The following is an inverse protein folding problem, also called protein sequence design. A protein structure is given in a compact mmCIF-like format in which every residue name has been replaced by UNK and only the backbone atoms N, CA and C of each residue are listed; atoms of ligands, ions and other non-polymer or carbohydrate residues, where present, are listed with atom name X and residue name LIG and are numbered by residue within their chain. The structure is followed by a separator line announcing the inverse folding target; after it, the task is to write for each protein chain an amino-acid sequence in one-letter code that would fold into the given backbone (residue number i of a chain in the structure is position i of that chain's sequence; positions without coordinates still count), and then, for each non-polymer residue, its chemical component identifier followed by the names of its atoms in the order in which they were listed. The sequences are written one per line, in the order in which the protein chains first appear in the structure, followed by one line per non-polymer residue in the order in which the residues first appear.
data_IF_357820653140
#
_entry.id   IF_357820653140
#
_cell.length_a   1.000
_cell.length_b   1.000
_cell.length_c   1.000
_cell.angle_alpha   90.00
_cell.angle_beta   90.00
_cell.angle_gamma   90.00
#
_symmetry.space_group_name_H-M   'P 1'
#
loop_
_entity.id
_entity.type
_entity.pdbx_description
1 polymer ?
#
# COMPACT_ATOMS: atom_id res chain seq x y z
N UNK A 1 8.22 -16.37 2.02
CA UNK A 1 9.58 -17.66 2.40
C UNK A 1 10.86 -16.60 3.37
N UNK A 2 11.19 -15.51 2.95
CA UNK A 2 12.26 -14.76 3.15
C UNK A 2 12.44 -13.95 4.28
N UNK A 3 11.11 -13.43 3.94
CA UNK A 3 10.61 -12.39 4.84
C UNK A 3 10.35 -12.84 6.70
N UNK A 4 9.97 -13.77 6.74
CA UNK A 4 9.79 -14.45 7.76
C UNK A 4 11.35 -15.00 8.84
N UNK A 5 12.35 -15.69 8.05
CA UNK A 5 13.38 -15.65 8.59
C UNK A 5 14.16 -14.58 9.02
N UNK A 6 13.69 -13.35 7.78
CA UNK A 6 14.49 -11.84 8.08
C UNK A 6 13.94 -11.10 9.38
N UNK A 7 12.41 -11.59 9.45
CA UNK A 7 11.57 -11.10 11.31
C UNK A 7 12.36 -12.13 12.18
N UNK A 8 12.33 -13.33 11.77
CA UNK A 8 12.56 -14.25 13.16
C UNK A 8 14.14 -14.11 13.43
N UNK A 9 14.90 -13.11 12.78
CA UNK A 9 16.54 -12.84 12.75
C UNK A 9 16.59 -11.67 13.44
N UNK A 10 15.46 -11.15 13.57
CA UNK A 10 15.18 -9.55 14.24
C UNK A 10 15.91 -8.08 12.96
N UNK A 11 15.82 -8.81 11.88
CA UNK A 11 16.45 -8.11 10.64
C UNK A 11 15.56 -6.74 9.76
N UNK A 12 14.35 -7.43 10.31
CA UNK A 12 13.49 -6.21 9.38
C UNK A 12 12.56 -5.86 10.76
N UNK A 13 11.88 -5.14 10.45
CA UNK A 13 10.55 -5.07 12.11
C UNK A 13 9.56 -5.52 11.51
N UNK A 14 8.13 -5.33 12.82
CA UNK A 14 7.12 -6.25 12.15
C UNK A 14 6.21 -5.30 11.54
N UNK A 15 6.54 -4.57 11.29
CA UNK A 15 5.90 -3.37 10.55
C UNK A 15 6.34 -3.60 8.88
N UNK A 16 7.45 -3.60 8.98
CA UNK A 16 7.94 -3.85 7.38
C UNK A 16 7.43 -5.19 7.02
N UNK A 17 7.55 -6.39 8.22
CA UNK A 17 7.29 -7.53 7.43
C UNK A 17 5.28 -7.97 7.57
N UNK A 18 4.56 -6.94 8.43
CA UNK A 18 3.90 -6.76 7.78
C UNK A 18 3.02 -6.34 6.52
N UNK A 19 4.06 -5.03 6.36
CA UNK A 19 3.79 -4.95 4.89
C UNK A 19 4.38 -5.59 3.49
N UNK A 20 4.76 -6.22 4.15
CA UNK A 20 5.84 -7.26 2.85
C UNK A 20 4.27 -8.63 2.43
N UNK A 21 3.75 -9.20 3.84
CA UNK A 21 2.11 -10.04 4.10
C UNK A 21 1.63 -9.01 3.49
N UNK A 22 1.28 -7.99 3.52
CA UNK A 22 0.10 -7.57 3.12
C UNK A 22 -0.03 -7.19 1.82
N UNK A 23 1.36 -6.99 0.78
CA UNK A 23 1.55 -7.33 -0.65
C UNK A 23 1.16 -8.29 -1.03
N UNK A 24 2.00 -9.23 -0.39
CA UNK A 24 1.91 -11.08 -0.90
C UNK A 24 0.39 -11.48 -0.72
N UNK A 25 -0.69 -11.44 0.25
CA UNK A 25 -1.87 -11.28 0.30
C UNK A 25 -2.74 -10.63 -0.82
N UNK A 26 -2.08 -9.60 -0.85
CA UNK A 26 -3.51 -8.66 -2.08
C UNK A 26 -2.76 -9.38 -3.42
N UNK A 27 -1.36 -9.24 -3.91
CA UNK A 27 -1.21 -10.17 -5.38
C UNK A 27 -2.01 -11.31 -5.37
N UNK A 28 -1.73 -12.73 -3.96
CA UNK A 28 -2.52 -13.55 -4.70
C UNK A 28 -3.80 -13.11 -4.55
N UNK A 29 -4.93 -12.55 -4.21
CA UNK A 29 -5.86 -12.03 -3.91
C UNK A 29 -6.46 -11.56 -5.35
N UNK A 30 -5.68 -10.88 -5.77
CA UNK A 30 -5.45 -9.95 -7.10
C UNK A 30 -5.49 -11.11 -8.34
N UNK A 31 -4.36 -12.19 -8.16
CA UNK A 31 -4.22 -13.37 -9.22
C UNK A 31 -5.59 -14.51 -9.19
N UNK A 32 -6.21 -14.29 -8.19
CA UNK A 32 -7.17 -15.59 -8.24
C UNK A 32 -8.53 -15.03 -8.21
N UNK A 33 -8.35 -13.53 -8.98
CA UNK A 33 -9.89 -13.22 -9.42
C UNK A 33 -9.88 -13.17 -10.94
N UNK A 34 -11.75 -13.80 -11.44
CA UNK A 34 -11.09 -13.73 -13.11
C UNK A 34 -11.29 -12.59 -13.81
N UNK A 35 -11.30 -11.45 -13.31
CA UNK A 35 -11.09 -9.90 -13.34
C UNK A 35 -9.77 -9.44 -12.80
N UNK A 36 -9.00 -8.31 -13.68
CA UNK A 36 -8.35 -7.57 -12.88
C UNK A 36 -8.84 -6.51 -12.21
N UNK A 37 -8.16 -6.21 -11.14
CA UNK A 37 -8.75 -5.51 -10.00
C UNK A 37 -8.10 -4.18 -10.99
N UNK A 38 -9.35 -2.85 -10.60
CA UNK A 38 -9.42 -1.46 -10.94
C UNK A 38 -8.73 -0.64 -9.96
N UNK A 39 -7.75 0.21 -10.40
CA UNK A 39 -7.39 1.42 -8.74
C UNK A 39 -8.73 2.09 -8.64
N UNK A 40 -9.99 1.99 -9.13
CA UNK A 40 -10.85 2.06 -8.67
C UNK A 40 -11.96 1.13 -7.44
N UNK A 41 -10.82 0.34 -7.18
CA UNK A 41 -12.13 -0.39 -6.70
C UNK A 41 -11.38 -0.70 -5.15
N UNK A 42 -12.41 -1.03 -3.88
CA UNK A 42 -12.58 -0.33 -2.77
C UNK A 42 -11.03 -1.47 -2.18
N UNK A 43 -11.03 -2.57 -2.65
CA UNK A 43 -10.13 -3.54 -2.39
C UNK A 43 -8.54 -2.70 -2.42
N UNK A 44 -8.40 -2.30 -3.39
CA UNK A 44 -6.99 -1.68 -3.46
C UNK A 44 -7.35 -0.04 -2.33
N UNK A 45 -8.51 0.42 -2.37
CA UNK A 45 -7.85 1.56 -1.25
C UNK A 45 -7.79 0.74 0.48
N UNK A 46 -8.57 -0.22 0.64
CA UNK A 46 -8.20 -1.03 2.26
C UNK A 46 -7.27 -1.99 1.95
N UNK A 47 -6.46 -1.83 0.84
CA UNK A 47 -5.01 -2.27 1.01
C UNK A 47 -4.13 -1.03 1.15
N UNK A 48 -4.64 -0.03 0.51
CA UNK A 48 -3.34 1.02 0.98
C UNK A 48 -3.54 1.67 2.49
N UNK A 49 -5.05 1.60 2.83
CA UNK A 49 -5.06 2.20 3.85
C UNK A 49 -4.93 1.32 5.18
N UNK A 50 -4.16 -0.14 5.38
CA UNK A 50 -3.78 -1.15 5.72
C UNK A 50 -2.31 -1.33 5.85
N UNK A 51 -1.59 -0.47 5.16
CA UNK A 51 -0.06 0.04 5.05
C UNK A 51 0.63 0.44 6.02
N UNK A 52 1.56 0.30 7.03
CA UNK A 52 2.22 0.17 8.05
C UNK A 52 3.07 1.54 7.42
N UNK A 53 3.45 1.66 6.42
CA UNK A 53 4.68 2.62 5.81
C UNK A 53 3.93 3.77 5.69
N UNK A 54 2.83 3.50 5.17
CA UNK A 54 1.95 5.17 4.79
C UNK A 54 1.08 5.58 6.49
N UNK A 55 1.16 4.58 6.91
CA UNK A 55 0.61 5.07 8.96
C UNK A 55 1.09 5.74 9.37
N UNK A 56 2.65 6.34 9.19
CA UNK A 56 3.75 7.37 9.49
C UNK A 56 2.90 8.87 9.60
N UNK A 57 2.67 9.45 10.97
CA UNK A 57 2.14 10.83 10.98
C UNK A 57 2.66 12.15 9.72
N UNK A 58 4.04 11.41 9.42
CA UNK A 58 4.09 12.49 7.79
C UNK A 58 3.59 11.89 6.83
N UNK A 59 3.03 10.95 6.66
CA UNK A 59 2.67 10.44 5.00
C UNK A 59 0.81 10.08 5.26
N UNK A 60 0.28 10.37 6.36
CA UNK A 60 -1.24 10.75 6.79
C UNK A 60 -1.79 11.56 5.50
N UNK A 61 -1.13 12.44 5.04
CA UNK A 61 -1.16 13.50 3.95
C UNK A 61 -1.96 12.58 2.69
N UNK A 62 -1.55 11.58 2.72
CA UNK A 62 -1.86 10.98 1.11
C UNK A 62 -3.15 10.31 1.70
N UNK A 63 -3.33 9.45 2.77
CA UNK A 63 -4.64 8.66 3.06
C UNK A 63 -5.71 10.14 3.02
N UNK A 64 -5.41 11.15 3.75
CA UNK A 64 -6.15 12.17 3.37
C UNK A 64 -7.10 12.64 2.45
N UNK A 65 -5.57 13.04 1.40
CA UNK A 65 -6.02 13.11 -0.13
C UNK A 65 -6.55 12.16 -0.85
N UNK A 66 -7.10 10.98 -0.02
CA UNK A 66 -7.57 9.78 -1.32
C UNK A 66 -8.74 10.34 -0.22
N UNK A 67 -8.98 10.00 0.83
CA UNK A 67 -10.29 10.32 0.93
C UNK A 67 -11.22 11.30 0.83
N UNK A 68 -10.74 12.19 0.49
CA UNK A 68 -11.43 13.85 0.13
C UNK A 68 -12.05 13.35 -1.06
N UNK A 69 -10.99 13.08 -2.34
CA UNK A 69 -11.55 12.61 -3.21
C UNK A 69 -12.32 11.25 -3.16
N UNK A 70 -11.97 10.06 -2.85
CA UNK A 70 -13.29 9.13 -2.98
C UNK A 70 -14.54 9.29 -2.08
N UNK A 71 -14.60 10.31 -1.21
CA UNK A 71 -16.10 10.47 -0.42
C UNK A 71 -16.65 12.11 -0.87
N UNK A 72 -16.05 12.51 -2.40
CA UNK A 72 -16.69 14.22 -3.10
C UNK A 72 -17.66 12.88 -4.28
N UNK A 73 -18.21 14.08 -5.01
CA UNK A 73 -19.61 13.49 -5.69
C UNK A 73 -19.06 12.86 -6.98
N UNK A 74 -18.98 11.56 -7.52
CA UNK A 74 -18.55 11.13 -8.46
C UNK A 74 -19.18 11.39 -9.66
N UNK A 75 -18.41 12.79 -10.46
CA UNK A 75 -18.54 12.63 -11.89
C UNK A 75 -17.50 11.94 -12.43
N UNK A 76 -17.33 11.23 -13.68
CA UNK A 76 -16.28 10.91 -14.65
C UNK A 76 -14.62 11.69 -14.11
N UNK A 77 -15.03 12.64 -13.82
CA UNK A 77 -13.55 13.19 -14.12
C UNK A 77 -12.93 13.43 -12.72
N UNK A 78 -13.63 12.74 -11.44
CA UNK A 78 -13.06 12.89 -10.34
C UNK A 78 -12.70 11.33 -10.45
N UNK A 79 -13.19 10.48 -10.95
CA UNK A 79 -12.79 9.04 -11.28
C UNK A 79 -11.50 9.04 -11.68
N UNK A 80 -11.18 9.38 -12.95
CA UNK A 80 -9.67 9.77 -13.55
C UNK A 80 -8.92 10.23 -12.53
N UNK A 81 -8.87 11.46 -11.77
CA UNK A 81 -8.28 11.83 -10.95
C UNK A 81 -7.85 10.98 -9.69
N UNK A 82 -8.95 10.16 -8.92
CA UNK A 82 -8.93 9.43 -7.94
C UNK A 82 -7.88 8.05 -8.55
N UNK A 83 -7.94 7.56 -9.39
CA UNK A 83 -7.34 6.42 -9.79
C UNK A 83 -5.54 7.03 -10.33
N UNK A 84 -5.53 8.11 -10.49
CA UNK A 84 -4.48 9.03 -10.20
C UNK A 84 -3.46 9.05 -9.75
N UNK A 85 -4.44 9.23 -8.29
CA UNK A 85 -3.70 9.26 -6.58
C UNK A 85 -3.62 8.11 -6.60
N UNK A 86 -4.50 7.33 -6.81
CA UNK A 86 -4.35 5.90 -5.77
C UNK A 86 -2.71 5.05 -6.53
N UNK A 87 -2.19 5.32 -7.87
CA UNK A 87 -1.40 4.94 -8.76
C UNK A 87 -0.03 5.57 -7.61
N UNK A 88 -0.18 6.82 -7.67
CA UNK A 88 1.49 8.12 -7.15
C UNK A 88 1.18 7.05 -5.62
N UNK A 89 0.21 6.70 -4.94
CA UNK A 89 0.30 6.43 -3.56
C UNK A 89 0.89 5.18 -3.63
N UNK A 90 0.30 4.30 -4.36
CA UNK A 90 0.96 2.91 -4.19
C UNK A 90 2.37 2.97 -4.57
N UNK A 91 2.88 3.61 -5.76
CA UNK A 91 4.10 3.72 -6.13
C UNK A 91 5.24 3.97 -5.20
N UNK A 92 4.48 5.08 -4.54
CA UNK A 92 5.56 5.87 -3.30
C UNK A 92 5.33 5.08 -2.10
N UNK A 93 4.35 4.05 -1.63
CA UNK A 93 4.38 3.20 -0.79
C UNK A 93 5.05 1.90 -1.11
N UNK A 94 5.56 1.36 -2.71
CA UNK A 94 6.74 0.58 -2.56
C UNK A 94 8.00 0.89 -2.55
N UNK A 95 7.81 2.51 -2.56
CA UNK A 95 8.86 3.07 -2.65
C UNK A 95 9.67 2.99 -1.38
N UNK A 96 8.87 3.79 -0.40
CA UNK A 96 8.84 3.68 1.24
C UNK A 96 9.43 2.13 1.62
N UNK A 97 8.39 1.55 1.29
CA UNK A 97 9.21 0.12 1.78
C UNK A 97 9.98 -0.66 1.81
N UNK A 98 10.36 -0.06 0.32
CA UNK A 98 12.20 -0.52 0.03
C UNK A 98 13.36 0.07 0.86
N UNK A 99 13.17 1.24 1.12
CA UNK A 99 13.74 2.18 1.93
C UNK A 99 13.75 1.61 3.52
N UNK A 100 12.97 1.55 3.57
CA UNK A 100 12.85 0.79 4.81
C UNK A 100 13.51 -0.79 4.82
N UNK A 101 13.53 -1.24 4.23
CA UNK A 101 13.63 -3.20 4.14
C UNK A 101 14.92 -2.11 4.24
N UNK A 102 16.10 -1.92 2.84
CA UNK A 102 17.58 -1.34 3.05
C UNK A 102 18.17 -0.88 4.37
N UNK A 103 17.58 0.17 5.24
CA UNK A 103 17.92 0.97 6.16
C UNK A 103 17.54 0.18 7.33
N UNK A 104 16.22 -0.96 7.46
CA UNK A 104 16.90 -2.01 8.68
C UNK A 104 17.71 -2.89 8.70
N UNK A 105 18.08 -3.48 7.18
CA UNK A 105 18.95 -5.02 6.68
C UNK A 105 20.46 -4.49 7.05
N UNK A 106 20.69 -2.55 6.75
CA UNK A 106 21.96 -2.33 7.09
C UNK A 106 22.39 -1.52 8.25
N UNK A 107 21.93 -1.76 9.42
CA UNK A 107 21.53 -1.73 10.87
C UNK A 107 22.25 -2.92 11.22
#
# INVERSE_FOLDING_TARGET
MVSKLMFAMGKISLKTYADIGLYNQTLEYAASLPEALQFGDDVVYDFIKSQAVLSSQQDGYYLESINKIKFSSFEAFSQMRYESLIKTVLNLSCELLLENLESEINQ
#
